data_IF_523339236158
#
_entry.id   IF_523339236158
#
_cell.length_a   1.000
_cell.length_b   1.000
_cell.length_c   1.000
_cell.angle_alpha   90.00
_cell.angle_beta   90.00
_cell.angle_gamma   90.00
#
_symmetry.space_group_name_H-M   'P 1'
#
loop_
_entity.id
_entity.type
_entity.pdbx_description
1 polymer ?
#
# COMPACT_ATOMS: atom_id res chain seq x y z
N UNK A 1 11.94 3.32 1.58
CA UNK A 1 10.87 4.54 1.35
C UNK A 1 10.12 4.40 2.21
N UNK A 2 9.03 5.53 2.87
CA UNK A 2 7.79 5.67 3.64
C UNK A 2 7.02 5.91 2.73
N UNK A 3 5.82 4.83 3.10
CA UNK A 3 4.57 4.99 2.17
C UNK A 3 3.88 5.78 3.11
N UNK A 4 2.81 7.07 2.83
CA UNK A 4 1.50 7.05 3.71
C UNK A 4 0.21 6.52 3.07
N UNK A 5 -0.05 5.81 2.77
CA UNK A 5 -1.64 5.31 2.79
C UNK A 5 -2.88 5.90 3.67
N UNK A 6 -3.87 7.19 2.62
CA UNK A 6 -5.04 7.84 3.35
C UNK A 6 -6.07 7.67 2.87
N UNK A 7 -6.78 7.00 3.65
CA UNK A 7 -8.14 6.28 3.34
C UNK A 7 -9.00 7.26 2.82
N UNK A 8 -8.98 7.95 1.86
CA UNK A 8 -9.70 9.39 1.88
C UNK A 8 -11.15 9.38 1.07
N UNK A 9 -11.47 8.12 0.79
CA UNK A 9 -13.22 7.86 0.55
C UNK A 9 -14.32 7.45 1.90
N UNK A 10 -15.39 7.21 2.20
CA UNK A 10 -16.35 7.26 2.55
C UNK A 10 -16.89 6.26 2.80
N UNK A 11 -16.66 4.95 2.15
CA UNK A 11 -17.30 3.82 1.58
C UNK A 11 -16.80 2.41 1.44
N UNK A 12 -15.34 2.12 1.31
CA UNK A 12 -14.89 1.27 1.07
C UNK A 12 -13.41 0.90 1.87
N UNK A 13 -13.20 -0.01 2.26
CA UNK A 13 -11.49 -0.45 2.52
C UNK A 13 -10.90 -0.66 1.53
N UNK A 14 -10.00 -0.25 1.37
CA UNK A 14 -8.71 -0.48 0.69
C UNK A 14 -7.50 -1.26 1.14
N UNK A 15 -7.20 -2.75 1.24
CA UNK A 15 -6.24 -3.64 1.67
C UNK A 15 -5.08 -3.31 0.37
N UNK A 16 -4.16 -2.15 0.78
CA UNK A 16 -3.26 -2.23 0.54
C UNK A 16 -1.76 -2.81 0.56
N UNK A 17 -1.24 -3.52 -0.48
CA UNK A 17 -0.06 -4.46 -0.64
C UNK A 17 0.88 -3.83 -1.37
N UNK A 18 1.93 -4.10 -1.12
CA UNK A 18 3.33 -3.82 -1.72
C UNK A 18 3.94 -4.65 -2.32
N UNK A 19 4.18 -5.15 -3.58
CA UNK A 19 4.86 -6.64 -4.05
C UNK A 19 6.21 -6.28 -2.90
N UNK A 20 7.03 -7.46 -2.74
CA UNK A 20 8.86 -7.64 -2.38
C UNK A 20 8.48 -7.27 -0.53
N UNK A 21 7.72 -7.14 -0.08
CA UNK A 21 7.34 -6.89 1.61
C UNK A 21 8.23 -7.75 2.01
N UNK A 22 7.93 -8.09 3.44
CA UNK A 22 7.41 -7.12 4.31
C UNK A 22 7.39 -5.44 4.56
N UNK A 23 6.99 -4.67 4.43
CA UNK A 23 6.77 -3.67 5.22
C UNK A 23 6.75 -3.61 6.64
N UNK A 24 7.30 -2.45 6.65
CA UNK A 24 6.88 -2.35 8.89
C UNK A 24 6.01 -0.98 8.92
N UNK A 25 4.55 -1.36 9.50
CA UNK A 25 3.76 -0.46 10.09
C UNK A 25 4.52 0.72 11.42
N UNK A 26 4.76 1.61 11.01
CA UNK A 26 5.77 2.20 11.70
C UNK A 26 4.82 3.62 12.72
N UNK A 27 3.86 4.12 11.75
CA UNK A 27 2.46 5.03 12.12
C UNK A 27 1.30 4.70 12.16
N UNK A 28 0.54 5.15 13.00
CA UNK A 28 -1.45 5.47 12.07
C UNK A 28 -2.15 6.39 12.93
N UNK A 29 -2.94 7.23 11.81
CA UNK A 29 -3.90 7.88 12.01
C UNK A 29 -2.94 9.27 12.26
N UNK A 30 -1.36 9.29 11.64
CA UNK A 30 -0.69 10.70 11.87
C UNK A 30 -0.06 10.55 13.82
N UNK A 31 0.19 9.49 14.35
CA UNK A 31 0.86 9.12 15.50
C UNK A 31 1.44 7.74 15.06
N UNK A 32 3.02 8.07 15.23
CA UNK A 32 4.49 7.04 15.78
C UNK A 32 4.10 6.29 16.84
N UNK A 33 3.86 4.90 15.93
CA UNK A 33 3.91 4.01 17.19
C UNK A 33 5.29 3.74 17.90
N UNK A 34 4.82 3.34 18.95
CA UNK A 34 6.39 2.94 20.18
C UNK A 34 6.57 1.62 19.30
N UNK A 35 8.05 1.03 19.34
CA UNK A 35 8.59 0.03 18.57
C UNK A 35 7.99 -1.63 19.27
N UNK A 36 7.44 -1.65 19.98
CA UNK A 36 6.74 -2.50 20.84
C UNK A 36 5.48 -2.74 20.10
N UNK A 37 5.03 -1.86 19.16
CA UNK A 37 3.60 -1.76 18.68
C UNK A 37 3.59 -1.88 17.17
N UNK A 38 4.98 -1.64 17.00
CA UNK A 38 5.20 -2.01 15.26
C UNK A 38 5.00 -3.07 14.39
N UNK A 39 4.69 -3.76 13.51
CA UNK A 39 4.85 -4.80 13.15
C UNK A 39 5.04 -5.12 11.48
N UNK A 40 5.27 -6.32 10.85
CA UNK A 40 5.66 -6.65 9.89
C UNK A 40 4.12 -7.03 8.90
N UNK A 41 4.03 -6.31 8.03
CA UNK A 41 2.67 -6.79 6.96
C UNK A 41 3.38 -6.59 5.47
N UNK A 42 2.48 -7.17 4.48
CA UNK A 42 2.74 -7.08 3.20
C UNK A 42 1.45 -6.49 2.89
N UNK A 43 1.01 -6.23 3.64
CA UNK A 43 -0.74 -5.74 3.44
C UNK A 43 -1.10 -5.07 4.53
N UNK A 44 -1.61 -3.93 4.63
CA UNK A 44 -2.76 -3.77 5.84
C UNK A 44 -4.50 -3.32 5.07
N UNK A 45 -5.40 -3.05 5.71
CA UNK A 45 -6.33 -2.69 5.63
C UNK A 45 -6.44 -1.19 5.85
N UNK A 46 -6.86 -0.32 4.85
CA UNK A 46 -6.95 1.20 4.90
C UNK A 46 -8.74 1.41 4.56
N UNK A 47 -9.22 1.96 5.90
CA UNK A 47 -10.34 2.49 5.83
C UNK A 47 -11.04 3.23 5.80
N UNK A 48 -11.97 4.21 5.40
CA UNK A 48 -12.43 5.39 5.41
C UNK A 48 -11.73 6.49 6.57
N UNK A 49 -11.37 7.31 6.48
CA UNK A 49 -10.81 8.62 7.49
C UNK A 49 -9.28 7.92 8.17
N UNK A 50 -8.82 6.91 7.59
CA UNK A 50 -7.77 5.81 8.45
C UNK A 50 -6.17 6.56 7.54
N UNK A 51 -4.98 6.68 8.43
CA UNK A 51 -3.50 6.58 7.80
C UNK A 51 -2.99 5.26 8.44
N UNK A 52 -2.45 5.16 7.26
CA UNK A 52 -1.12 4.26 8.02
C UNK A 52 0.45 4.34 7.67
N UNK A 53 1.61 5.16 7.98
CA UNK A 53 2.73 5.07 7.62
C UNK A 53 3.35 3.78 7.36
N UNK A 54 3.77 2.85 6.81
CA UNK A 54 4.45 2.17 6.25
C UNK A 54 6.33 2.20 5.86
N UNK A 55 7.00 1.36 6.26
CA UNK A 55 8.46 1.92 5.93
C UNK A 55 8.84 0.36 4.88
N UNK A 56 9.11 0.80 3.37
CA UNK A 56 9.55 -0.43 2.96
C UNK A 56 10.70 -0.36 2.28
N UNK A 57 11.68 -1.37 2.39
CA UNK A 57 12.96 -1.28 2.05
C UNK A 57 12.80 -2.03 0.48
N UNK A 58 13.10 -2.08 -0.84
CA UNK A 58 13.03 -3.00 -1.84
C UNK A 58 14.32 -4.10 -1.14
N UNK A 59 14.21 -4.96 -1.92
CA UNK A 59 15.19 -6.09 -1.58
C UNK A 59 16.41 -5.96 -2.70
N UNK A 60 15.91 -5.99 -4.03
CA UNK A 60 17.04 -5.47 -5.39
C UNK A 60 16.75 -4.49 -6.15
N UNK A 61 17.24 -3.53 -6.83
CA UNK A 61 16.77 -3.14 -7.64
C UNK A 61 16.04 -3.65 -8.55
N UNK A 62 14.60 -2.77 -9.37
CA UNK A 62 13.74 -3.40 -10.12
C UNK A 62 12.14 -2.93 -9.79
N UNK A 63 11.17 -3.05 -9.99
CA UNK A 63 10.08 -2.98 -10.00
C UNK A 63 9.33 -3.60 -9.40
N UNK A 64 8.21 -2.64 -8.61
CA UNK A 64 7.40 -3.10 -7.38
C UNK A 64 6.33 -2.23 -7.37
N UNK A 65 5.40 -3.67 -7.67
CA UNK A 65 3.52 -3.03 -7.34
C UNK A 65 3.04 -2.79 -6.49
N UNK A 66 2.37 -0.88 -6.31
CA UNK A 66 1.51 -0.96 -4.87
C UNK A 66 0.04 -0.86 -5.47
N UNK A 67 -0.82 -1.51 -4.86
CA UNK A 67 -2.15 -2.10 -5.46
C UNK A 67 -2.97 -2.28 -4.08
N UNK A 68 -4.35 -2.32 -4.46
CA UNK A 68 -4.98 -2.71 -3.83
C UNK A 68 -5.34 -4.15 -4.00
N UNK A 69 -5.72 -4.55 -2.63
CA UNK A 69 -5.51 -5.91 -2.97
C UNK A 69 -7.29 -7.06 -3.27
N UNK A 70 -7.88 -5.85 -3.22
CA UNK A 70 -9.46 -6.19 -4.25
C UNK A 70 -9.44 -6.09 -5.43
N UNK A 71 -9.77 -6.93 -6.22
CA UNK A 71 -9.16 -7.03 -7.38
C UNK A 71 -10.40 -6.66 -8.48
N UNK A 72 -11.39 -5.96 -8.26
CA UNK A 72 -12.15 -5.02 -8.97
C UNK A 72 -11.20 -3.45 -9.06
N UNK A 73 -10.84 -3.60 -7.69
CA UNK A 73 -10.20 -2.33 -7.22
C UNK A 73 -9.25 -1.45 -8.07
N UNK A 74 -8.73 -2.43 -8.80
CA UNK A 74 -7.63 -2.35 -9.91
C UNK A 74 -7.61 -2.78 -11.69
N UNK A 75 -9.34 -2.32 -11.51
CA UNK A 75 -9.41 -1.78 -12.88
C UNK A 75 -10.90 -0.65 -13.22
N UNK A 76 -10.53 -0.38 -14.41
CA UNK A 76 -11.39 1.03 -14.68
C UNK A 76 -12.79 0.56 -15.30
N UNK A 77 -13.70 0.96 -14.19
CA UNK A 77 -14.96 0.43 -14.94
C UNK A 77 -15.31 -1.41 -15.02
N UNK A 78 -14.53 -2.31 -14.21
CA UNK A 78 -14.18 -3.65 -14.94
C UNK A 78 -13.45 -4.29 -15.65
N UNK A 79 -12.80 -3.16 -16.67
CA UNK A 79 -11.83 -3.57 -17.41
C UNK A 79 -10.24 -3.42 -17.17
N UNK A 80 -9.46 -4.21 -17.30
CA UNK A 80 -8.12 -3.86 -17.05
C UNK A 80 -7.51 -3.15 -18.55
N UNK A 81 -7.26 -2.51 -18.61
CA UNK A 81 -5.92 -2.09 -19.27
C UNK A 81 -4.29 -2.20 -19.60
N UNK A 82 -4.19 -2.73 -20.45
CA UNK A 82 -2.46 -2.79 -20.46
C UNK A 82 -1.90 -3.37 -18.81
N UNK A 83 -2.39 -4.21 -18.31
CA UNK A 83 -1.85 -5.04 -17.11
C UNK A 83 -2.43 -4.46 -16.09
N UNK A 84 -3.22 -3.57 -15.87
CA UNK A 84 -3.83 -2.66 -14.51
C UNK A 84 -4.90 -1.99 -15.00
N UNK A 85 -5.40 -1.05 -13.78
CA UNK A 85 -6.60 0.17 -13.89
C UNK A 85 -6.65 0.37 -12.12
N UNK A 86 -7.23 1.25 -12.09
CA UNK A 86 -8.05 1.54 -10.77
C UNK A 86 -6.57 2.10 -9.76
N UNK A 87 -6.82 1.70 -8.03
CA UNK A 87 -5.76 1.79 -7.01
C UNK A 87 -4.84 1.49 -7.36
N UNK A 88 -3.55 1.49 -8.28
CA UNK A 88 -2.19 0.89 -8.49
C UNK A 88 -1.27 1.86 -8.72
N UNK A 89 -0.08 1.82 -8.30
CA UNK A 89 1.11 2.11 -8.50
C UNK A 89 2.50 1.26 -8.89
N UNK A 90 3.57 1.95 -9.64
CA UNK A 90 4.25 1.16 -9.96
C UNK A 90 5.81 1.39 -9.58
N UNK A 91 6.83 1.30 -8.28
CA UNK A 91 7.98 1.80 -8.50
C UNK A 91 8.88 0.87 -8.86
N UNK A 92 9.58 2.10 -9.35
CA UNK A 92 11.19 1.59 -10.10
C UNK A 92 12.13 1.94 -9.27
N UNK A 93 13.19 0.86 -8.73
CA UNK A 93 14.00 1.54 -7.82
C UNK A 93 15.11 1.25 -9.09
N UNK A 94 16.01 2.04 -8.92
CA UNK A 94 17.77 1.95 -9.63
C UNK A 94 18.54 1.38 -8.56
N UNK A 95 19.31 0.91 -9.29
CA UNK A 95 20.64 0.51 -8.47
C UNK A 95 21.35 1.71 -7.92
#
# INVERSE_FOLDING_TARGET
LKVRFIGTNNGFIHPMHIHGGPFEVVARDGETMPESARFLADTVNVGPGQRYDVVWQARHPGKWLIHCHIGHHTTNNNVEEKGGGGLMVVIDVQP
#
